data_IF_395601321173
#
_entry.id   IF_395601321173
#
_cell.length_a   1.000
_cell.length_b   1.000
_cell.length_c   1.000
_cell.angle_alpha   90.00
_cell.angle_beta   90.00
_cell.angle_gamma   90.00
#
_symmetry.space_group_name_H-M   'P 1'
#
loop_
_entity.id
_entity.type
_entity.pdbx_description
1 polymer ?
#
# COMPACT_ATOMS: atom_id res chain seq x y z
N UNK A 1 -8.39 -7.88 6.79
CA UNK A 1 -9.06 -6.54 6.09
C UNK A 1 -9.92 -6.87 5.31
N UNK A 2 -10.92 -5.94 4.62
CA UNK A 2 -11.86 -6.62 3.82
C UNK A 2 -10.93 -7.66 2.79
N UNK A 3 -10.13 -7.23 2.33
CA UNK A 3 -9.31 -7.84 0.95
C UNK A 3 -8.65 -9.36 1.35
N UNK A 4 -8.07 -9.26 2.69
CA UNK A 4 -7.59 -10.30 3.06
C UNK A 4 -8.79 -11.82 2.50
N UNK A 5 -9.84 -11.40 2.76
CA UNK A 5 -10.61 -12.79 2.67
C UNK A 5 -10.56 -12.81 1.17
N UNK A 6 -9.82 -12.35 0.12
CA UNK A 6 -9.69 -12.61 -1.08
C UNK A 6 -8.43 -13.11 -1.92
N UNK A 7 -7.48 -13.05 -0.26
CA UNK A 7 -6.08 -13.69 -0.45
C UNK A 7 -6.34 -15.11 -1.14
N UNK A 8 -6.87 -16.16 -0.47
CA UNK A 8 -7.04 -17.91 -1.09
C UNK A 8 -7.31 -17.76 -2.61
N UNK A 9 -8.22 -16.73 -3.67
CA UNK A 9 -8.75 -16.55 -5.13
C UNK A 9 -7.36 -16.57 -5.57
N UNK A 10 -6.21 -15.15 -5.10
CA UNK A 10 -5.17 -14.56 -5.77
C UNK A 10 -4.10 -15.63 -5.62
N UNK A 11 -3.54 -16.48 -4.23
CA UNK A 11 -2.91 -17.14 -4.47
C UNK A 11 -2.56 -18.47 -5.09
N UNK A 12 -3.29 -18.81 -6.30
CA UNK A 12 -2.67 -19.84 -7.05
C UNK A 12 -2.04 -19.14 -8.35
N UNK A 13 -2.61 -18.17 -8.87
CA UNK A 13 -1.65 -17.29 -9.83
C UNK A 13 -0.32 -16.96 -9.11
N UNK A 14 -0.37 -16.11 -8.36
CA UNK A 14 1.17 -15.78 -7.80
C UNK A 14 1.68 -16.16 -7.03
N UNK A 15 1.71 -17.43 -7.01
CA UNK A 15 2.50 -18.98 -6.53
C UNK A 15 3.06 -18.94 -7.49
N UNK A 16 2.11 -19.73 -8.75
CA UNK A 16 2.90 -19.50 -9.84
C UNK A 16 4.13 -18.82 -10.64
N UNK A 17 3.84 -17.72 -10.37
CA UNK A 17 4.59 -16.81 -11.19
C UNK A 17 6.16 -16.34 -9.94
N UNK A 18 5.58 -16.48 -8.62
CA UNK A 18 6.69 -16.52 -7.48
C UNK A 18 7.48 -17.77 -7.82
N UNK A 19 7.06 -19.41 -8.06
CA UNK A 19 8.10 -20.19 -8.48
C UNK A 19 8.58 -19.95 -9.72
N UNK A 20 8.54 -19.13 -10.95
CA UNK A 20 8.98 -19.42 -11.98
C UNK A 20 10.31 -18.27 -11.76
N UNK A 21 9.80 -16.93 -11.03
CA UNK A 21 10.76 -16.09 -10.51
C UNK A 21 12.20 -17.13 -9.58
N UNK A 22 11.76 -17.22 -8.74
CA UNK A 22 12.63 -18.26 -7.80
C UNK A 22 13.33 -19.30 -8.63
N UNK A 23 12.77 -19.47 -9.54
CA UNK A 23 13.79 -21.00 -10.26
C UNK A 23 14.93 -19.97 -11.21
N UNK A 24 14.44 -18.45 -11.66
CA UNK A 24 15.70 -18.16 -12.37
C UNK A 24 17.11 -17.48 -11.14
N UNK A 25 16.87 -17.79 -9.88
CA UNK A 25 17.87 -17.63 -8.94
C UNK A 25 17.84 -15.81 -8.77
N UNK A 26 16.93 -15.01 -9.10
CA UNK A 26 16.24 -13.85 -8.16
C UNK A 26 15.97 -14.31 -6.80
N UNK A 27 16.18 -13.31 -5.81
CA UNK A 27 16.06 -13.14 -4.20
C UNK A 27 14.95 -12.44 -4.08
N UNK A 28 14.04 -12.58 -3.23
CA UNK A 28 12.87 -12.15 -2.55
C UNK A 28 13.17 -10.74 -2.60
N UNK A 29 14.42 -10.41 -1.62
CA UNK A 29 14.84 -9.15 -1.49
C UNK A 29 14.82 -8.38 -2.39
N UNK A 30 15.46 -9.17 -3.61
CA UNK A 30 15.66 -8.08 -5.23
C UNK A 30 14.02 -7.56 -5.05
N UNK A 31 13.06 -8.44 -5.49
CA UNK A 31 11.66 -8.29 -5.66
C UNK A 31 11.23 -7.20 -4.66
N UNK A 32 11.48 -7.50 -3.46
CA UNK A 32 11.35 -6.19 -2.63
C UNK A 32 11.51 -4.58 -2.84
N UNK A 33 12.86 -4.86 -3.15
CA UNK A 33 13.69 -3.86 -3.86
C UNK A 33 12.93 -3.13 -5.26
N UNK A 34 12.84 -4.28 -6.27
CA UNK A 34 11.62 -3.92 -7.38
C UNK A 34 10.47 -3.22 -6.57
N UNK A 35 9.79 -3.63 -6.20
CA UNK A 35 8.07 -2.84 -5.65
C UNK A 35 8.44 -1.54 -4.97
N UNK A 36 9.52 -1.19 -4.52
CA UNK A 36 10.05 0.11 -3.71
C UNK A 36 10.30 1.04 -5.14
N UNK A 37 11.34 0.48 -6.07
CA UNK A 37 11.35 1.13 -7.67
C UNK A 37 10.40 1.51 -8.36
N UNK A 38 9.40 0.70 -7.96
CA UNK A 38 8.23 0.90 -8.80
C UNK A 38 7.23 1.60 -8.21
N UNK A 39 6.93 1.97 -6.60
CA UNK A 39 5.96 2.92 -5.92
C UNK A 39 6.67 4.06 -6.30
N UNK A 40 7.84 4.41 -6.25
CA UNK A 40 8.53 5.28 -6.42
C UNK A 40 8.49 6.01 -7.91
N UNK A 41 8.49 5.33 -8.97
CA UNK A 41 7.92 6.07 -10.19
C UNK A 41 6.99 6.40 -10.47
N UNK A 42 5.97 5.36 -9.90
CA UNK A 42 3.97 5.80 -9.36
C UNK A 42 4.00 6.83 -8.59
N UNK A 43 4.76 7.01 -7.80
CA UNK A 43 4.71 8.27 -6.93
C UNK A 43 5.01 10.04 -8.05
N UNK A 44 6.45 9.78 -9.10
CA UNK A 44 6.71 10.71 -9.97
C UNK A 44 5.52 10.83 -11.00
N UNK A 45 4.99 10.07 -11.22
CA UNK A 45 4.00 10.00 -12.11
C UNK A 45 3.04 10.94 -11.60
N UNK A 46 2.52 10.24 -10.67
CA UNK A 46 1.09 11.25 -9.86
C UNK A 46 1.25 12.49 -9.88
N UNK A 47 2.59 12.54 -9.14
CA UNK A 47 3.33 14.02 -8.82
C UNK A 47 3.40 14.84 -9.79
N UNK A 48 3.62 14.49 -11.39
CA UNK A 48 3.62 15.51 -12.62
C UNK A 48 2.44 14.98 -13.61
N UNK A 49 1.35 14.24 -13.12
CA UNK A 49 0.25 13.91 -14.19
C UNK A 49 -1.13 14.84 -13.94
N UNK A 50 -0.82 15.71 -13.43
CA UNK A 50 -2.04 16.26 -12.96
C UNK A 50 -2.83 16.95 -14.16
N UNK A 51 -2.16 17.04 -15.42
CA UNK A 51 -2.53 17.77 -16.69
C UNK A 51 -2.70 16.84 -17.73
N UNK A 52 -2.09 15.38 -17.19
CA UNK A 52 -1.82 14.21 -18.03
C UNK A 52 -2.05 13.15 -17.94
N UNK A 53 -2.95 12.48 -18.68
CA UNK A 53 -3.70 11.38 -18.37
C UNK A 53 -2.77 9.84 -18.56
N UNK A 54 -1.33 9.94 -19.71
CA UNK A 54 -0.74 8.78 -20.00
C UNK A 54 0.05 8.57 -18.98
N UNK A 55 0.64 10.35 -18.42
CA UNK A 55 1.46 9.73 -16.22
C UNK A 55 0.49 9.04 -15.61
N UNK A 56 -0.92 9.67 -15.69
CA UNK A 56 -1.91 8.82 -14.68
C UNK A 56 -1.91 7.15 -14.69
N UNK A 57 -1.68 7.19 -16.08
CA UNK A 57 -2.14 5.54 -16.51
C UNK A 57 -0.69 5.17 -16.68
N UNK A 58 0.33 5.76 -16.09
CA UNK A 58 1.20 4.79 -16.07
C UNK A 58 2.04 4.75 -14.59
N UNK A 59 1.36 5.84 -13.51
CA UNK A 59 1.36 5.59 -12.69
C UNK A 59 0.09 4.71 -11.77
N UNK A 60 -0.79 4.16 -12.42
CA UNK A 60 -1.70 3.03 -12.42
C UNK A 60 -1.02 1.53 -12.63
N UNK A 61 -0.42 1.52 -13.67
CA UNK A 61 0.42 0.59 -13.76
C UNK A 61 1.78 0.21 -12.98
N UNK A 62 2.44 1.20 -12.69
CA UNK A 62 3.33 1.52 -11.44
C UNK A 62 2.89 0.70 -10.08
N UNK A 63 1.47 0.95 -9.96
CA UNK A 63 0.96 0.60 -8.71
C UNK A 63 0.49 -0.24 -8.63
N UNK A 64 0.02 -1.11 -9.51
CA UNK A 64 0.00 -2.36 -10.30
C UNK A 64 1.33 -3.72 -9.70
N UNK A 65 2.29 -3.36 -10.22
CA UNK A 65 3.79 -3.68 -10.65
C UNK A 65 3.86 -3.91 -8.73
N UNK A 66 3.79 -2.40 -8.27
CA UNK A 66 4.26 -2.61 -7.08
C UNK A 66 3.55 -3.44 -5.80
N UNK A 67 2.10 -3.39 -6.45
CA UNK A 67 1.25 -4.50 -5.40
C UNK A 67 1.91 -5.83 -5.83
N UNK A 68 1.98 -6.36 -6.99
CA UNK A 68 2.21 -7.55 -7.33
C UNK A 68 3.43 -8.09 -7.28
N UNK A 69 4.80 -7.42 -7.54
CA UNK A 69 6.23 -7.80 -6.49
C UNK A 69 5.82 -7.84 -5.34
N UNK A 70 5.39 -6.98 -4.46
CA UNK A 70 4.98 -7.07 -3.06
C UNK A 70 4.19 -8.36 -2.80
N UNK A 71 3.54 -9.06 -3.19
CA UNK A 71 3.07 -10.14 -3.38
C UNK A 71 3.41 -11.56 -3.77
N UNK A 72 4.51 -11.10 -5.03
CA UNK A 72 5.41 -11.99 -5.10
C UNK A 72 6.82 -12.32 -4.20
N UNK A 73 7.33 -11.14 -3.76
CA UNK A 73 8.70 -11.65 -2.54
C UNK A 73 7.92 -12.32 -1.61
N UNK A 74 6.60 -12.13 -0.83
CA UNK A 74 6.33 -13.08 -0.01
C UNK A 74 5.73 -14.57 -0.14
N UNK A 75 5.63 -14.59 -1.29
CA UNK A 75 5.52 -16.41 -2.07
C UNK A 75 6.30 -16.63 -2.84
N UNK A 76 7.41 -16.20 -3.33
CA UNK A 76 8.85 -16.55 -3.23
C UNK A 76 9.41 -17.00 -1.71
N UNK A 77 9.58 -15.86 -1.13
CA UNK A 77 10.37 -16.51 0.85
C UNK A 77 9.55 -17.85 1.10
N UNK A 78 8.23 -17.90 0.69
CA UNK A 78 7.45 -18.98 1.55
C UNK A 78 8.16 -20.80 0.23
N UNK A 79 8.23 -20.15 -0.95
CA UNK A 79 8.24 -21.15 -1.99
C UNK A 79 9.95 -21.78 -1.65
N UNK A 80 10.55 -20.80 -1.44
CA UNK A 80 12.20 -20.51 -0.95
C UNK A 80 12.88 -21.11 0.26
N UNK A 81 11.60 -21.19 1.21
CA UNK A 81 11.84 -21.64 2.85
C UNK A 81 12.48 -20.69 3.55
N UNK A 82 12.80 -19.51 2.95
CA UNK A 82 13.75 -18.16 3.13
C UNK A 82 12.42 -17.43 4.21
N UNK A 83 12.95 -17.27 5.28
CA UNK A 83 12.18 -16.72 6.77
C UNK A 83 13.04 -16.07 7.20
N UNK A 84 13.70 -14.90 7.15
CA UNK A 84 14.52 -14.35 8.28
C UNK A 84 13.99 -13.14 8.48
N UNK A 85 14.64 -12.56 9.72
CA UNK A 85 14.15 -11.15 10.21
C UNK A 85 14.97 -10.53 9.46
N UNK A 86 15.67 -10.21 8.37
CA UNK A 86 16.42 -9.45 7.69
C UNK A 86 15.21 -8.79 6.65
N UNK A 87 15.00 -10.01 6.09
CA UNK A 87 13.77 -9.60 5.01
C UNK A 87 12.33 -8.91 5.40
N UNK A 88 11.92 -9.69 6.94
CA UNK A 88 10.72 -9.12 7.68
C UNK A 88 10.84 -7.55 7.78
N UNK A 89 12.06 -7.79 7.99
CA UNK A 89 12.46 -5.68 8.10
C UNK A 89 12.52 -4.90 7.16
N UNK A 90 13.04 -5.72 6.10
CA UNK A 90 12.98 -4.71 4.64
C UNK A 90 11.62 -4.67 4.54
N UNK A 91 10.59 -5.78 3.99
CA UNK A 91 9.51 -5.79 3.60
C UNK A 91 8.40 -4.73 4.31
N UNK A 92 8.90 -4.39 5.86
CA UNK A 92 8.06 -3.19 6.07
C UNK A 92 8.53 -2.32 6.35
N UNK A 93 10.05 -1.80 5.94
CA UNK A 93 10.29 -0.75 5.37
C UNK A 93 9.92 0.16 4.05
N UNK A 94 10.48 -1.46 3.24
CA UNK A 94 9.79 -0.63 1.91
C UNK A 94 8.15 -0.84 2.04
N UNK A 95 7.44 -1.31 2.10
CA UNK A 95 6.00 -1.11 2.20
C UNK A 95 5.49 0.64 2.81
N UNK A 96 6.41 1.15 3.94
CA UNK A 96 6.09 2.34 4.12
C UNK A 96 6.56 3.42 3.25
N UNK A 97 7.74 3.24 2.62
CA UNK A 97 8.50 4.30 1.92
C UNK A 97 7.24 3.53 0.91
N UNK A 98 6.94 3.04 0.40
CA UNK A 98 6.17 2.78 -0.94
C UNK A 98 4.41 3.36 -0.78
N UNK A 99 4.03 3.41 0.92
CA UNK A 99 3.26 4.46 1.29
C UNK A 99 3.44 5.83 0.87
N UNK A 100 4.45 5.84 1.33
CA UNK A 100 4.90 7.41 1.43
C UNK A 100 4.85 7.97 -0.14
N UNK A 101 5.24 7.10 -0.99
CA UNK A 101 6.20 7.66 -2.67
C UNK A 101 4.88 7.68 -3.06
N UNK A 102 3.68 6.59 -2.89
CA UNK A 102 2.17 7.02 -3.68
C UNK A 102 1.50 8.37 -3.10
N UNK A 103 1.31 7.74 -2.24
CA UNK A 103 0.30 9.05 -1.46
C UNK A 103 1.32 10.56 -1.54
N UNK A 104 2.46 10.61 -1.44
CA UNK A 104 3.27 11.78 -1.62
C UNK A 104 3.04 12.14 -2.99
N UNK A 105 3.24 11.06 -3.98
CA UNK A 105 2.44 11.89 -5.39
C UNK A 105 1.78 12.51 -5.83
N UNK A 106 0.68 11.76 -5.33
CA UNK A 106 -0.93 12.65 -5.34
C UNK A 106 -1.01 13.93 -4.67
N UNK A 107 -0.21 13.87 -3.30
CA UNK A 107 -0.19 15.55 -2.66
C UNK A 107 0.57 16.44 -3.26
N UNK A 108 1.81 16.17 -4.15
CA UNK A 108 2.43 16.85 -4.86
C UNK A 108 2.04 17.14 -6.22
N UNK A 109 1.22 15.82 -6.54
CA UNK A 109 -0.01 16.32 -8.02
C UNK A 109 -0.89 17.39 -7.80
N UNK A 110 -1.34 17.40 -6.67
CA UNK A 110 -2.27 18.38 -6.04
C UNK A 110 -3.46 17.77 -6.19
N UNK A 111 -3.88 16.57 -6.76
CA UNK A 111 -5.10 16.14 -6.13
C UNK A 111 -5.93 16.11 -4.86
N UNK A 112 -4.96 16.37 -3.49
CA UNK A 112 -5.82 16.91 -2.76
C UNK A 112 -4.83 18.06 -1.88
N UNK A 113 -5.39 18.92 -0.89
CA UNK A 113 -4.28 19.75 -0.43
C UNK A 113 -3.79 18.99 0.73
N UNK A 114 -1.96 20.07 1.27
CA UNK A 114 -1.53 19.68 1.48
C UNK A 114 -2.51 18.95 3.51
N UNK A 115 -2.92 19.73 4.03
CA UNK A 115 -3.61 19.43 5.11
C UNK A 115 -4.11 17.69 4.85
N UNK A 116 -5.51 17.45 3.90
CA UNK A 116 -5.72 16.35 3.71
C UNK A 116 -4.69 15.43 3.08
N UNK A 117 -3.40 15.81 2.42
CA UNK A 117 -2.13 14.95 2.58
C UNK A 117 -1.37 14.22 3.73
N UNK A 118 -1.35 15.85 4.95
CA UNK A 118 -0.61 15.15 5.68
C UNK A 118 -1.63 13.74 6.49
N UNK A 119 -2.88 14.73 6.97
CA UNK A 119 -3.61 13.54 7.82
C UNK A 119 -3.49 12.28 7.00
N UNK A 120 -4.05 12.35 6.07
CA UNK A 120 -3.45 10.44 5.28
C UNK A 120 -2.12 9.80 5.28
N UNK A 121 -1.44 10.82 5.23
CA UNK A 121 0.15 10.22 5.58
C UNK A 121 -0.22 9.71 7.13
N UNK A 122 -0.22 10.37 7.94
CA UNK A 122 -0.18 10.00 9.50
C UNK A 122 -1.29 9.34 9.66
N UNK A 123 -2.19 9.07 9.22
CA UNK A 123 -3.24 8.02 9.03
C UNK A 123 -2.60 6.85 9.06
N UNK A 124 -2.04 6.52 7.46
CA UNK A 124 -1.44 5.31 6.95
C UNK A 124 -0.27 5.08 7.98
N UNK A 125 0.67 5.72 8.40
CA UNK A 125 1.61 5.44 9.09
C UNK A 125 1.71 4.87 10.56
N UNK A 126 0.39 5.69 10.92
CA UNK A 126 0.02 5.98 12.41
C UNK A 126 -0.71 3.70 12.57
N UNK A 127 -1.48 3.63 11.72
CA UNK A 127 -1.89 2.37 11.70
C UNK A 127 -0.89 1.18 11.43
N UNK A 128 0.30 1.40 10.76
CA UNK A 128 1.52 0.59 10.80
C UNK A 128 2.52 0.32 11.53
N UNK A 129 2.93 1.48 12.66
CA UNK A 129 3.43 1.27 13.80
C UNK A 129 2.43 1.13 14.32
N UNK A 130 1.67 1.13 15.20
CA UNK A 130 0.76 0.34 16.05
C UNK A 130 0.44 -1.23 15.81
N UNK A 131 0.31 -1.37 14.61
CA UNK A 131 0.25 -2.72 14.53
C UNK A 131 1.92 -3.55 14.70
N UNK A 132 3.31 -3.00 14.74
CA UNK A 132 4.33 -3.10 15.36
C UNK A 132 4.68 -3.00 16.75
N UNK A 133 3.94 -2.14 17.41
CA UNK A 133 3.51 -1.58 18.88
C UNK A 133 2.92 -2.69 19.77
N UNK A 134 1.70 -3.44 18.90
CA UNK A 134 1.36 -4.39 19.50
C UNK A 134 2.64 -5.80 19.51
N UNK A 135 3.13 -6.39 18.67
CA UNK A 135 4.08 -7.16 18.34
C UNK A 135 5.04 -6.38 19.83
N UNK A 136 6.00 -5.33 19.85
CA UNK A 136 7.00 -5.21 20.85
C UNK A 136 5.94 -5.34 22.38
N UNK A 137 4.74 -5.14 22.36
CA UNK A 137 3.93 -5.24 24.05
C UNK A 137 3.71 -7.12 23.92
N UNK A 138 4.37 -8.17 23.40
CA UNK A 138 3.91 -9.17 23.20
C UNK A 138 2.45 -9.73 23.21
N UNK A 139 1.96 -8.61 22.42
CA UNK A 139 0.55 -8.82 22.39
C UNK A 139 -0.15 -10.12 21.17
N UNK A 140 1.33 -9.96 19.96
CA UNK A 140 1.18 -10.70 18.55
C UNK A 140 0.72 -9.19 17.94
N UNK A 141 1.19 -9.40 16.68
CA UNK A 141 1.01 -8.30 15.56
C UNK A 141 -0.59 -8.31 15.28
N UNK A 142 -1.34 -7.55 15.53
CA UNK A 142 -2.82 -7.30 14.83
C UNK A 142 -2.96 -6.59 13.33
N UNK A 143 -3.44 -7.27 12.75
CA UNK A 143 -3.89 -7.09 11.49
C UNK A 143 -5.54 -6.31 11.27
N UNK A 144 -6.11 -6.10 12.35
CA UNK A 144 -7.69 -5.80 12.10
C UNK A 144 -7.85 -4.36 11.64
N UNK A 145 -8.72 -4.01 11.37
CA UNK A 145 -9.21 -2.81 10.89
C UNK A 145 -10.36 -3.07 10.05
N UNK A 146 -10.90 -1.52 9.62
CA UNK A 146 -11.53 -1.52 8.69
C UNK A 146 -10.92 -1.14 7.26
N UNK A 147 -9.62 -0.51 7.15
CA UNK A 147 -9.09 -0.37 5.96
C UNK A 147 -7.56 -1.22 6.29
N UNK A 148 -6.87 -2.27 5.06
CA UNK A 148 -5.26 -2.21 4.70
C UNK A 148 -4.74 -1.71 4.01
N UNK A 149 -3.67 -2.12 4.13
CA UNK A 149 -2.87 -1.61 2.88
C UNK A 149 -2.95 -1.80 1.43
N UNK A 150 -3.39 -2.97 1.28
CA UNK A 150 -4.01 -4.14 -0.20
C UNK A 150 -5.50 -2.82 -0.34
N UNK A 151 -6.72 -2.98 0.77
CA UNK A 151 -7.85 -1.94 0.65
C UNK A 151 -6.80 -0.42 -0.24
N UNK A 152 -6.04 0.26 0.52
CA UNK A 152 -5.51 1.24 -0.02
C UNK A 152 -4.84 1.18 -1.45
N UNK A 153 -4.36 0.46 -1.82
CA UNK A 153 -3.74 0.34 -3.07
C UNK A 153 -4.93 0.06 -4.60
N UNK A 154 -5.89 -0.84 -3.74
CA UNK A 154 -6.88 -1.32 -4.82
C UNK A 154 -7.87 0.09 -4.83
N UNK A 155 -8.05 1.31 -3.91
CA UNK A 155 -8.62 2.08 -3.81
C UNK A 155 -8.04 3.14 -4.74
N UNK A 156 -6.54 3.75 -4.48
CA UNK A 156 -5.92 4.40 -5.58
C UNK A 156 -6.10 4.02 -7.17
N UNK A 157 -5.91 2.85 -7.33
CA UNK A 157 -6.03 1.82 -8.61
C UNK A 157 -7.07 2.11 -9.04
N UNK A 158 -8.84 2.06 -8.87
CA UNK A 158 -9.67 2.27 -9.08
C UNK A 158 -10.18 3.74 -9.64
N UNK A 159 -9.53 4.54 -8.44
CA UNK A 159 -9.81 6.08 -8.74
C UNK A 159 -8.86 6.31 -9.72
N UNK A 160 -7.78 5.85 -10.05
CA UNK A 160 -6.72 6.47 -11.17
C UNK A 160 -7.50 5.97 -12.41
N UNK A 161 -7.97 4.89 -11.94
CA UNK A 161 -8.81 4.31 -13.34
C UNK A 161 -10.12 5.20 -13.74
N UNK A 162 -10.84 5.77 -12.86
CA UNK A 162 -11.83 5.88 -13.06
C UNK A 162 -11.67 8.12 -13.48
N UNK A 163 -10.25 8.06 -13.23
CA UNK A 163 -9.67 9.53 -12.89
C UNK A 163 -9.57 9.68 -14.34
N UNK A 164 -8.98 8.57 -15.50
CA UNK A 164 -8.60 8.67 -16.53
C UNK A 164 -9.97 8.91 -17.16
N UNK A 165 -11.05 8.26 -16.97
CA UNK A 165 -12.30 8.66 -17.92
C UNK A 165 -13.06 9.65 -17.03
N UNK A 166 -12.79 10.54 -16.20
CA UNK A 166 -13.57 11.27 -15.66
C UNK A 166 -12.99 12.31 -14.63
N UNK A 167 -11.43 13.08 -15.42
CA UNK A 167 -11.01 13.68 -14.82
C UNK A 167 -11.29 14.94 -14.10
N UNK A 168 -12.63 15.34 -14.15
CA UNK A 168 -13.04 16.36 -13.18
C UNK A 168 -13.26 16.63 -11.95
N UNK A 169 -13.49 17.16 -11.11
CA UNK A 169 -13.64 17.67 -9.84
C UNK A 169 -15.13 16.94 -9.82
N UNK A 170 -15.70 16.28 -8.33
CA UNK A 170 -16.86 16.35 -7.76
C UNK A 170 -16.52 17.12 -6.20
N UNK A 171 -17.69 17.99 -6.05
CA UNK A 171 -17.82 18.82 -4.66
C UNK A 171 -15.86 19.28 -4.36
N UNK A 172 -14.99 19.39 -5.13
CA UNK A 172 -13.99 20.19 -5.08
C UNK A 172 -12.65 19.69 -5.12
N UNK A 173 -13.29 18.29 -5.28
CA UNK A 173 -12.06 17.09 -5.43
C UNK A 173 -12.15 16.15 -7.02
N UNK A 174 -11.16 15.65 -7.05
CA UNK A 174 -10.84 14.89 -8.40
C UNK A 174 -11.12 13.55 -7.49
N UNK A 175 -11.17 12.65 -8.39
CA UNK A 175 -11.49 10.72 -7.88
C UNK A 175 -10.32 10.35 -6.90
N UNK A 176 -8.97 11.02 -7.49
CA UNK A 176 -7.59 10.60 -6.62
C UNK A 176 -8.01 11.60 -5.33
N UNK A 177 -7.95 12.67 -5.39
CA UNK A 177 -8.57 13.41 -4.25
C UNK A 177 -9.52 12.90 -2.87
N UNK A 178 -10.68 12.62 -3.30
CA UNK A 178 -11.33 11.77 -2.95
C UNK A 178 -10.80 10.74 -2.43
N UNK A 179 -10.28 9.95 -3.35
CA UNK A 179 -9.37 8.83 -2.47
C UNK A 179 -7.97 9.08 -1.48
N UNK A 180 -7.59 9.89 -1.74
CA UNK A 180 -6.78 10.12 0.23
C UNK A 180 -7.36 10.71 0.55
N UNK A 181 -9.06 11.48 0.97
CA UNK A 181 -9.96 11.70 2.21
C UNK A 181 -10.34 10.56 2.50
N UNK A 182 -11.08 9.60 1.68
CA UNK A 182 -11.26 8.16 2.18
C UNK A 182 -10.30 7.49 2.61
N UNK A 183 -9.31 7.27 2.70
CA UNK A 183 -8.14 6.74 2.64
C UNK A 183 -7.81 7.46 4.22
N UNK A 184 -7.60 8.34 4.28
CA UNK A 184 -7.25 9.35 5.65
C UNK A 184 -8.41 8.98 6.81
N UNK A 185 -9.37 9.07 6.54
CA UNK A 185 -10.64 8.45 7.47
C UNK A 185 -10.32 7.34 7.90
N UNK A 186 -10.49 5.97 6.97
CA UNK A 186 -10.03 4.83 7.31
C UNK A 186 -9.25 4.51 8.40
N UNK A 187 -7.86 5.22 7.72
CA UNK A 187 -6.81 4.85 8.34
C UNK A 187 -6.73 5.54 9.78
N UNK A 188 -7.33 6.70 9.71
CA UNK A 188 -7.75 7.14 11.42
C UNK A 188 -8.78 6.38 12.41
N UNK A 189 -9.91 5.79 11.25
CA UNK A 189 -10.46 5.07 12.25
C UNK A 189 -10.43 3.29 12.35
N UNK A 190 -9.29 3.07 11.67
CA UNK A 190 -8.65 1.89 11.86
C UNK A 190 -7.17 2.64 13.29
N UNK A 191 -6.50 2.93 13.45
CA UNK A 191 -5.63 4.05 14.36
C UNK A 191 -6.33 3.26 15.29
N UNK A 192 -7.40 4.08 15.82
CA UNK A 192 -8.09 4.15 16.68
C UNK A 192 -8.71 2.87 17.40
N UNK A 193 -9.40 1.96 16.31
CA UNK A 193 -9.63 0.13 16.23
C UNK A 193 -8.55 -0.84 17.22
N UNK A 194 -6.96 -0.19 16.39
CA UNK A 194 -5.96 -0.64 17.05
C UNK A 194 -5.59 0.04 18.25
N UNK A 195 -5.43 1.22 18.77
CA UNK A 195 -5.50 1.81 20.01
C UNK A 195 -6.25 1.11 21.08
N UNK A 196 -7.78 0.89 20.67
CA UNK A 196 -8.69 0.00 21.46
C UNK A 196 -8.38 -1.20 21.86
N UNK A 197 -7.80 -1.94 20.48
CA UNK A 197 -7.51 -3.27 21.06
C UNK A 197 -6.22 -3.70 21.85
N UNK A 198 -5.47 -2.67 21.81
CA UNK A 198 -4.22 -2.79 22.37
C UNK A 198 -4.33 -2.62 23.97
N UNK A 199 -5.14 -1.48 24.17
CA UNK A 199 -5.78 -1.24 25.38
C UNK A 199 -6.52 -2.44 26.24
N UNK A 200 -7.29 -2.77 25.42
CA UNK A 200 -8.28 -4.10 26.55
C UNK A 200 -7.50 -5.26 26.58
N UNK A 201 -6.08 -5.26 25.71
CA UNK A 201 -5.60 -6.85 25.63
C UNK A 201 -3.92 -5.78 27.14
N UNK A 202 -3.92 -5.23 27.47
CA UNK A 202 -3.19 -4.79 28.75
C UNK A 202 -3.58 -4.55 30.07
N UNK A 203 -4.74 -4.85 30.05
CA UNK A 203 -5.59 -4.74 31.56
C UNK A 203 -6.15 -2.95 31.76
#
# INVERSE_FOLDING_TARGET
MTLDRFRPVFAGPISRLAKIFADTGITPNQVTLASLLFSAVAGLCYALGAANIFLIGAALIFVVLNSLFDALDGSMARYLLINDKAGDFLDHVVDRYADVFIVGGLVFGGYAGWGIGLFTMVGILLTSYLGTQAQALSIGRFYGGIMGRADRLVLIMAASLLHIIYPQAIFGYTLLGWSLILMGIASHVTALQRIHFIRTRLG
#
